data_IF_858793993473
#
_entry.id   IF_858793993473
#
_cell.length_a   1.000
_cell.length_b   1.000
_cell.length_c   1.000
_cell.angle_alpha   90.00
_cell.angle_beta   90.00
_cell.angle_gamma   90.00
#
_symmetry.space_group_name_H-M   'P 1'
#
loop_
_entity.id
_entity.type
_entity.pdbx_description
1 polymer ?
#
# COMPACT_ATOMS: atom_id res chain seq x y z
N UNK A 1 23.29 15.17 -19.09
CA UNK A 1 22.18 15.01 -18.71
C UNK A 1 22.53 14.23 -17.68
N UNK A 2 21.75 14.04 -16.19
CA UNK A 2 21.22 12.91 -15.24
C UNK A 2 19.76 12.48 -15.83
N UNK A 3 19.30 11.34 -16.25
CA UNK A 3 17.93 11.65 -16.25
C UNK A 3 17.24 11.54 -15.00
N UNK A 4 15.83 11.80 -15.12
CA UNK A 4 15.25 11.72 -14.21
C UNK A 4 14.54 10.64 -13.77
N UNK A 5 14.64 10.00 -12.67
CA UNK A 5 14.64 8.69 -11.93
C UNK A 5 13.04 8.49 -11.00
N UNK A 6 13.01 10.01 -10.14
CA UNK A 6 12.15 9.57 -9.13
C UNK A 6 11.19 10.87 -9.30
N UNK A 7 9.63 11.09 -9.32
CA UNK A 7 8.66 11.80 -9.21
C UNK A 7 7.95 11.45 -8.56
N UNK A 8 7.48 12.56 -8.05
CA UNK A 8 6.19 12.50 -6.66
C UNK A 8 5.48 13.81 -7.31
N UNK A 9 4.39 13.69 -7.60
CA UNK A 9 2.68 14.31 -7.77
C UNK A 9 1.87 13.89 -6.93
N UNK A 10 1.33 15.46 -6.54
CA UNK A 10 0.31 15.48 -5.66
C UNK A 10 -0.22 16.87 -5.23
N UNK A 11 -1.46 16.79 -4.45
CA UNK A 11 -2.31 17.52 -4.81
C UNK A 11 -3.49 17.30 -6.05
N UNK A 12 -4.02 18.99 -5.91
CA UNK A 12 -5.70 18.89 -7.48
C UNK A 12 -4.75 19.06 -8.09
N UNK A 13 -4.20 17.78 -9.29
CA UNK A 13 -4.32 17.92 -10.38
C UNK A 13 -4.67 16.38 -11.25
N UNK A 14 -5.36 17.41 -12.19
CA UNK A 14 -5.91 16.72 -13.47
C UNK A 14 -5.09 15.33 -13.73
N UNK A 15 -5.02 14.60 -13.49
CA UNK A 15 -3.92 13.11 -13.60
C UNK A 15 -4.42 13.21 -15.57
N UNK A 16 -5.23 12.45 -15.90
CA UNK A 16 -5.93 12.65 -17.35
C UNK A 16 -5.15 13.60 -18.45
N UNK A 17 -5.06 14.61 -18.18
CA UNK A 17 -5.16 15.73 -18.79
C UNK A 17 -3.79 16.52 -19.10
N UNK A 18 -3.31 16.57 -17.55
CA UNK A 18 -1.76 16.66 -17.24
C UNK A 18 -0.71 15.75 -17.03
N UNK A 19 -1.33 14.78 -16.41
CA UNK A 19 -0.07 14.14 -15.80
C UNK A 19 0.13 13.15 -17.08
N UNK A 20 -0.83 12.43 -16.93
CA UNK A 20 -1.04 10.82 -18.23
C UNK A 20 0.10 11.15 -19.57
N UNK A 21 -0.39 12.53 -20.21
CA UNK A 21 0.54 12.78 -21.45
C UNK A 21 2.31 13.14 -20.80
N UNK A 22 2.47 13.10 -19.72
CA UNK A 22 4.52 13.86 -19.82
C UNK A 22 4.52 12.28 -19.52
N UNK A 23 4.04 11.13 -19.14
CA UNK A 23 4.70 10.18 -18.54
C UNK A 23 5.34 9.13 -19.50
N UNK A 24 4.84 9.28 -20.95
CA UNK A 24 5.41 8.91 -22.14
C UNK A 24 6.75 9.48 -22.26
N UNK A 25 7.60 10.57 -21.38
CA UNK A 25 8.55 11.78 -21.97
C UNK A 25 9.40 11.24 -20.91
N UNK A 26 9.00 10.27 -19.44
CA UNK A 26 9.97 10.05 -18.45
C UNK A 26 9.82 8.53 -18.84
N UNK A 27 10.54 8.13 -19.63
CA UNK A 27 10.64 6.52 -19.53
C UNK A 27 11.99 5.95 -18.60
N UNK A 28 12.60 6.97 -18.22
CA UNK A 28 13.92 6.62 -16.85
C UNK A 28 13.33 6.99 -15.88
N UNK A 29 12.07 6.79 -15.61
CA UNK A 29 11.73 6.65 -14.09
C UNK A 29 11.70 5.72 -13.86
N UNK A 30 12.18 5.41 -12.45
CA UNK A 30 11.86 4.30 -11.48
C UNK A 30 11.18 4.07 -10.59
N UNK A 31 11.05 5.26 -9.88
CA UNK A 31 9.80 5.41 -8.78
C UNK A 31 9.39 6.79 -8.89
N UNK A 32 7.74 6.17 -8.69
CA UNK A 32 6.83 7.16 -9.07
C UNK A 32 4.89 7.40 -7.66
N UNK A 33 5.57 8.23 -7.47
CA UNK A 33 4.71 8.44 -6.13
C UNK A 33 3.47 9.70 -7.00
N UNK A 34 1.99 9.10 -6.63
CA UNK A 34 0.98 10.03 -7.29
C UNK A 34 0.34 9.83 -5.98
N UNK A 35 0.31 11.14 -5.54
CA UNK A 35 -0.86 11.61 -4.50
C UNK A 35 -1.95 12.51 -4.77
N UNK A 36 -3.02 11.87 -5.36
CA UNK A 36 -3.80 12.67 -5.49
C UNK A 36 -5.43 13.51 -4.70
N UNK A 37 -5.74 14.46 -4.52
CA UNK A 37 -7.09 14.67 -4.24
C UNK A 37 -8.67 14.42 -4.90
N UNK A 38 -7.85 14.50 -6.17
CA UNK A 38 -9.63 14.59 -7.02
C UNK A 38 -9.80 13.34 -7.49
N UNK A 39 -10.71 12.41 -7.93
CA UNK A 39 -11.34 11.54 -8.42
C UNK A 39 -10.39 11.22 -9.87
N UNK A 40 -9.82 9.77 -10.15
CA UNK A 40 -9.48 9.48 -11.80
C UNK A 40 -9.47 8.05 -12.22
N UNK A 41 -8.93 8.03 -13.18
CA UNK A 41 -9.20 6.76 -13.95
C UNK A 41 -7.71 6.23 -14.07
N UNK A 42 -6.72 5.13 -13.84
CA UNK A 42 -5.59 4.72 -14.29
C UNK A 42 -5.69 3.60 -14.65
N UNK A 43 -5.35 3.29 -16.08
CA UNK A 43 -4.50 2.01 -16.42
C UNK A 43 -3.19 1.58 -16.11
N UNK A 44 -3.33 0.44 -15.09
CA UNK A 44 -1.71 0.26 -15.33
C UNK A 44 -0.92 -0.20 -16.37
N UNK A 45 -1.57 -1.18 -17.36
CA UNK A 45 -1.18 -1.28 -18.47
C UNK A 45 -0.65 -0.61 -19.37
N UNK A 46 -1.25 0.78 -19.79
CA UNK A 46 -0.96 2.12 -19.99
C UNK A 46 0.43 2.93 -19.73
N UNK A 47 0.28 2.78 -18.15
CA UNK A 47 1.41 3.52 -17.03
C UNK A 47 2.39 2.69 -17.27
N UNK A 48 2.48 1.49 -17.61
CA UNK A 48 4.33 0.49 -17.87
C UNK A 48 4.30 0.63 -19.01
N UNK A 49 3.27 0.72 -20.07
CA UNK A 49 4.00 0.65 -21.09
C UNK A 49 4.74 1.97 -21.29
N UNK A 50 4.48 3.31 -20.94
CA UNK A 50 5.16 4.73 -20.89
C UNK A 50 6.52 4.56 -19.94
N UNK A 51 6.32 3.91 -19.15
CA UNK A 51 7.16 3.75 -17.70
C UNK A 51 8.02 2.48 -17.63
N UNK A 52 8.53 1.57 -18.94
CA UNK A 52 8.92 0.20 -19.37
C UNK A 52 10.47 0.18 -17.54
N UNK A 53 10.97 0.73 -16.94
CA UNK A 53 11.61 0.77 -16.15
C UNK A 53 11.41 1.00 -14.85
N UNK A 54 10.32 1.50 -14.30
CA UNK A 54 9.11 1.47 -13.34
C UNK A 54 9.66 0.31 -12.19
N UNK A 55 9.89 0.59 -10.96
CA UNK A 55 10.69 -0.37 -10.12
C UNK A 55 9.72 -0.40 -8.78
N UNK A 56 8.94 0.99 -8.83
CA UNK A 56 8.08 1.22 -7.53
C UNK A 56 7.10 2.80 -7.69
N UNK A 57 5.68 1.91 -7.57
CA UNK A 57 4.35 2.70 -7.93
C UNK A 57 3.93 2.65 -6.37
N UNK A 58 3.38 4.08 -5.87
CA UNK A 58 2.61 4.58 -5.37
C UNK A 58 1.74 5.02 -5.29
N UNK A 59 0.50 4.66 -5.50
CA UNK A 59 -1.20 5.49 -5.62
C UNK A 59 -2.16 5.36 -4.34
N UNK A 60 -1.65 6.67 -4.17
CA UNK A 60 -2.73 7.29 -2.78
C UNK A 60 -3.68 8.66 -3.14
N UNK A 61 -4.66 8.27 -2.65
CA UNK A 61 -5.46 9.25 -3.21
C UNK A 61 -6.60 9.36 -1.57
N UNK A 62 -6.72 11.36 -1.85
CA UNK A 62 -7.84 11.37 -0.50
C UNK A 62 -9.59 10.27 -0.30
N UNK A 63 -9.86 10.78 -2.36
CA UNK A 63 -10.91 10.57 -2.37
C UNK A 63 -11.08 8.92 -3.20
N UNK A 64 -10.66 9.03 -4.44
CA UNK A 64 -10.42 7.30 -4.90
C UNK A 64 -10.06 7.00 -6.25
N UNK A 65 -9.48 6.43 -6.70
CA UNK A 65 -8.21 5.63 -8.03
C UNK A 65 -9.07 5.01 -8.24
N UNK A 66 -9.52 4.91 -9.50
CA UNK A 66 -10.36 3.78 -9.85
C UNK A 66 -8.74 2.89 -10.94
N UNK A 67 -8.40 2.07 -10.36
CA UNK A 67 -7.21 1.19 -11.28
C UNK A 67 -7.92 0.22 -12.05
N UNK A 68 -7.50 0.29 -13.08
CA UNK A 68 -7.44 -0.78 -14.31
C UNK A 68 -6.72 -1.83 -14.33
N UNK A 69 -6.17 -3.01 -14.59
CA UNK A 69 -5.17 -3.69 -14.39
C UNK A 69 -5.45 -4.67 -15.36
N UNK A 70 -6.66 -4.43 -16.21
CA UNK A 70 -6.99 -5.43 -17.26
C UNK A 70 -6.25 -5.49 -18.31
N UNK A 71 -5.77 -6.84 -18.80
CA UNK A 71 -4.83 -7.32 -19.86
C UNK A 71 -5.30 -6.89 -21.45
N UNK A 72 -4.88 -5.75 -21.65
CA UNK A 72 -5.17 -5.43 -23.11
C UNK A 72 -4.22 -6.53 -24.07
N UNK A 73 -5.17 -7.36 -24.51
CA UNK A 73 -5.16 -7.69 -25.79
C UNK A 73 -4.94 -7.44 -26.73
N UNK A 74 -3.82 -6.44 -26.83
CA UNK A 74 -3.87 -5.55 -28.20
C UNK A 74 -3.60 -6.86 -29.26
N UNK A 75 -4.36 -7.18 -29.45
CA UNK A 75 -4.26 -8.30 -31.18
C UNK A 75 -4.46 -6.94 -31.58
N UNK A 76 -3.42 -7.18 -32.64
CA UNK A 76 -2.63 -6.46 -33.64
C UNK A 76 -4.03 -6.62 -34.55
N UNK A 77 -5.08 -5.43 -35.64
CA UNK A 77 -5.99 -6.06 -36.20
C UNK A 77 -5.53 -6.44 -37.69
N UNK A 78 -4.47 -7.35 -37.69
CA UNK A 78 -4.44 -8.33 -38.69
C UNK A 78 -5.15 -8.38 -38.99
N UNK A 79 -6.50 -8.59 -39.99
CA UNK A 79 -7.49 -9.75 -40.35
C UNK A 79 -7.13 -11.13 -40.72
N UNK A 80 -6.39 -11.76 -40.45
CA UNK A 80 -5.85 -12.71 -40.86
C UNK A 80 -6.53 -13.59 -40.13
N UNK A 81 -7.18 -14.62 -40.72
CA UNK A 81 -8.71 -15.60 -40.14
C UNK A 81 -7.53 -17.04 -39.77
N UNK A 82 -7.97 -17.63 -38.52
CA UNK A 82 -7.73 -18.73 -38.11
C UNK A 82 -6.08 -19.33 -38.14
N UNK A 83 -5.34 -19.06 -36.36
CA UNK A 83 -5.20 -20.23 -36.52
C UNK A 83 -4.53 -19.97 -34.61
N UNK A 84 -5.16 -20.51 -33.28
CA UNK A 84 -4.30 -20.47 -31.88
C UNK A 84 -3.27 -19.90 -31.68
N UNK A 85 -3.73 -18.30 -32.13
CA UNK A 85 -2.76 -16.87 -31.45
C UNK A 85 -2.60 -17.20 -29.70
N UNK A 86 -1.40 -17.42 -29.84
CA UNK A 86 -1.17 -18.14 -27.91
C UNK A 86 -0.65 -16.14 -27.70
N UNK A 87 -1.49 -16.17 -26.44
CA UNK A 87 -1.50 -14.69 -25.82
C UNK A 87 0.10 -14.77 -25.14
N UNK A 88 0.65 -13.80 -25.87
CA UNK A 88 1.85 -13.86 -25.18
C UNK A 88 1.70 -12.82 -24.43
N UNK A 89 1.59 -12.86 -22.64
CA UNK A 89 1.50 -12.57 -21.69
C UNK A 89 3.09 -11.67 -21.14
N UNK A 90 2.61 -10.16 -21.31
CA UNK A 90 3.81 -8.96 -21.31
C UNK A 90 4.07 -9.24 -19.80
N UNK A 91 5.55 -10.04 -19.02
CA UNK A 91 5.99 -9.75 -18.18
C UNK A 91 6.28 -8.70 -17.53
N UNK A 92 6.01 -7.97 -16.34
CA UNK A 92 6.77 -6.45 -16.09
C UNK A 92 7.91 -7.13 -14.97
N UNK A 93 8.83 -7.19 -15.08
CA UNK A 93 9.92 -7.89 -14.69
C UNK A 93 10.91 -7.09 -13.63
N UNK A 94 10.28 -5.09 -13.51
CA UNK A 94 11.10 -4.68 -12.60
C UNK A 94 10.11 -3.76 -11.67
N UNK A 95 8.93 -4.09 -11.36
CA UNK A 95 8.28 -3.47 -10.41
C UNK A 95 8.75 -5.19 -9.07
N UNK A 96 9.07 -3.48 -7.71
CA UNK A 96 9.03 -4.69 -7.22
C UNK A 96 8.30 -4.03 -6.02
N UNK A 97 7.67 -2.92 -6.02
CA UNK A 97 6.72 -2.30 -4.92
C UNK A 97 5.66 -1.53 -5.57
N UNK A 98 4.16 -2.02 -5.23
CA UNK A 98 3.17 -1.94 -5.35
C UNK A 98 2.64 -1.04 -4.21
N UNK A 99 2.24 0.20 -4.02
CA UNK A 99 1.11 0.86 -2.81
C UNK A 99 -0.02 1.54 -3.42
N UNK A 100 -1.10 1.05 -3.09
CA UNK A 100 -2.55 1.34 -3.96
C UNK A 100 -3.53 1.47 -2.38
N UNK A 101 -3.42 2.88 -2.22
CA UNK A 101 -3.59 2.93 -0.99
C UNK A 101 -5.54 4.42 -1.35
N UNK A 102 -6.74 3.46 -0.96
CA UNK A 102 -7.70 4.07 -0.90
C UNK A 102 -8.25 4.09 -2.66
N UNK A 103 -7.61 2.93 -2.84
CA UNK A 103 -8.13 2.21 -4.41
C UNK A 103 -9.24 1.36 -5.03
N UNK A 104 -10.12 1.75 -6.06
CA UNK A 104 -11.02 0.60 -6.51
C UNK A 104 -10.42 -0.20 -7.69
N UNK A 105 -10.08 -1.55 -7.18
CA UNK A 105 -9.10 -2.38 -8.58
C UNK A 105 -9.66 -3.74 -8.62
N UNK A 106 -10.34 -4.25 -9.39
CA UNK A 106 -11.22 -5.54 -9.20
C UNK A 106 -10.12 -6.60 -9.07
N UNK A 107 -10.26 -7.49 -8.03
CA UNK A 107 -9.69 -8.52 -7.20
C UNK A 107 -8.95 -9.27 -9.02
N UNK A 108 -9.80 -9.87 -9.71
CA UNK A 108 -9.63 -10.30 -10.90
C UNK A 108 -7.98 -9.71 -11.58
N UNK A 109 -8.45 -8.41 -11.77
CA UNK A 109 -7.57 -7.40 -12.37
C UNK A 109 -6.49 -7.46 -11.72
N UNK A 110 -6.21 -7.35 -10.29
CA UNK A 110 -5.25 -7.60 -9.44
C UNK A 110 -4.12 -8.53 -9.39
N UNK A 111 -5.35 -9.98 -8.84
CA UNK A 111 -4.23 -10.97 -9.07
C UNK A 111 -4.04 -11.10 -10.63
N UNK A 112 -4.42 -11.06 -11.72
CA UNK A 112 -4.25 -11.06 -13.32
C UNK A 112 -2.89 -10.35 -13.33
N UNK A 113 -2.72 -9.25 -12.74
CA UNK A 113 -1.72 -7.75 -12.85
C UNK A 113 -0.63 -8.70 -12.08
N UNK A 114 -0.88 -9.38 -10.61
CA UNK A 114 0.22 -9.85 -9.81
C UNK A 114 1.32 -10.83 -10.80
N UNK A 115 0.54 -11.70 -11.36
CA UNK A 115 0.99 -13.13 -12.53
C UNK A 115 1.83 -12.32 -13.21
N UNK A 116 1.65 -11.00 -13.46
CA UNK A 116 2.54 -10.50 -14.09
C UNK A 116 3.82 -9.62 -13.59
N UNK A 117 3.94 -9.41 -12.23
CA UNK A 117 4.72 -8.96 -12.09
C UNK A 117 5.72 -10.05 -10.64
N UNK A 118 6.52 -10.77 -10.91
CA UNK A 118 6.97 -12.19 -10.09
C UNK A 118 7.66 -11.40 -9.23
N UNK A 119 8.76 -10.45 -9.71
CA UNK A 119 9.34 -9.30 -8.65
C UNK A 119 9.13 -8.73 -7.59
N UNK A 120 8.03 -8.63 -7.22
CA UNK A 120 6.75 -7.90 -6.45
C UNK A 120 7.83 -8.41 -5.03
N UNK A 121 8.15 -7.30 -4.04
CA UNK A 121 8.72 -7.74 -2.52
C UNK A 121 7.66 -6.73 -1.88
N UNK A 122 7.55 -5.87 -2.46
CA UNK A 122 6.49 -5.03 -1.22
C UNK A 122 4.98 -4.72 -2.34
N UNK A 123 3.91 -5.21 -1.07
CA UNK A 123 2.79 -5.35 -1.60
C UNK A 123 2.00 -4.90 -0.54
N UNK A 124 1.39 -3.31 -0.93
CA UNK A 124 0.45 -2.64 0.30
C UNK A 124 -0.91 -2.18 -0.63
N UNK A 125 -2.26 -3.15 0.09
CA UNK A 125 -3.32 -2.90 -0.44
C UNK A 125 -4.00 -2.34 0.73
N UNK A 126 -4.38 -0.44 0.69
CA UNK A 126 -4.24 0.07 1.72
C UNK A 126 -6.01 0.42 1.39
N UNK A 127 -7.02 0.49 2.59
CA UNK A 127 -7.99 0.89 2.71
C UNK A 127 -8.92 0.54 1.02
N UNK A 128 -8.38 -0.77 0.75
CA UNK A 128 -9.59 -1.08 -0.76
C UNK A 128 -10.73 -0.52 -0.95
N UNK A 129 -11.15 0.07 -1.72
CA UNK A 129 -12.66 0.72 -1.87
C UNK A 129 -13.82 -0.94 -2.41
N UNK A 130 -14.48 -1.57 -1.89
CA UNK A 130 -15.20 -2.60 -2.36
C UNK A 130 -16.44 -1.84 -3.24
N UNK A 131 -16.79 -0.72 -2.36
CA UNK A 131 -18.36 -0.26 -3.31
C UNK A 131 -18.00 0.65 -4.50
N UNK A 132 -18.71 0.25 -5.85
CA UNK A 132 -18.46 1.41 -6.88
C UNK A 132 -19.76 2.00 -6.18
N UNK A 133 -19.38 4.02 -6.37
CA UNK A 133 -20.59 4.50 -6.17
C UNK A 133 -21.49 5.28 -7.38
N UNK A 134 -20.75 4.69 -8.54
CA UNK A 134 -21.58 4.27 -9.26
C UNK A 134 -22.77 3.47 -9.50
N UNK A 135 -24.35 3.73 -9.01
CA UNK A 135 -25.04 3.17 -9.17
C UNK A 135 -25.60 2.27 -10.08
N UNK A 136 -24.89 2.26 -11.09
CA UNK A 136 -25.02 1.68 -12.11
C UNK A 136 -25.08 0.15 -12.75
N UNK A 137 -23.91 -0.65 -11.91
CA UNK A 137 -23.43 -2.04 -11.77
C UNK A 137 -23.84 -2.37 -10.38
N UNK A 138 -25.02 -3.42 -10.62
CA UNK A 138 -25.93 -3.93 -9.34
C UNK A 138 -25.69 -4.88 -8.66
N UNK A 139 -24.19 -5.30 -9.01
CA UNK A 139 -23.56 -6.20 -8.25
C UNK A 139 -22.42 -5.70 -7.48
N UNK A 140 -22.58 -5.85 -6.04
CA UNK A 140 -21.50 -5.29 -5.30
C UNK A 140 -20.16 -5.85 -5.06
N UNK A 141 -18.68 -5.60 -5.63
CA UNK A 141 -17.84 -6.26 -5.55
C UNK A 141 -17.29 -6.60 -3.87
N UNK A 142 -17.76 -7.89 -4.22
CA UNK A 142 -16.90 -8.62 -2.75
C UNK A 142 -15.53 -8.52 -2.95
N UNK A 143 -14.63 -7.96 -2.28
CA UNK A 143 -13.31 -8.42 -2.24
C UNK A 143 -13.18 -9.73 -1.42
N UNK A 144 -12.56 -11.28 -1.70
CA UNK A 144 -12.52 -11.82 -1.07
C UNK A 144 -11.10 -12.50 -0.89
N UNK A 145 -10.62 -11.98 0.67
CA UNK A 145 -9.22 -12.05 1.25
C UNK A 145 -8.89 -13.36 0.95
N UNK A 146 -9.58 -14.29 1.32
CA UNK A 146 -9.08 -15.65 1.40
C UNK A 146 -8.81 -16.15 0.11
N UNK A 147 -9.52 -16.15 -1.08
CA UNK A 147 -9.22 -16.05 -3.12
C UNK A 147 -7.37 -15.20 -2.92
N UNK A 148 -8.18 -14.22 -2.65
CA UNK A 148 -6.23 -13.29 -3.01
C UNK A 148 -5.21 -13.70 -2.25
N UNK A 149 -5.33 -14.67 -0.61
CA UNK A 149 -4.17 -15.52 -0.36
C UNK A 149 -3.88 -16.42 -0.51
N UNK A 150 -5.03 -17.10 -1.07
CA UNK A 150 -4.33 -18.63 -1.97
C UNK A 150 -3.65 -18.15 -3.40
N UNK A 151 -3.87 -16.82 -4.19
CA UNK A 151 -3.36 -16.94 -5.55
C UNK A 151 -2.17 -16.02 -4.69
N UNK A 152 -1.77 -15.38 -3.54
CA UNK A 152 -0.44 -14.86 -3.41
C UNK A 152 0.33 -15.95 -3.07
N UNK A 153 -0.38 -17.34 -2.25
CA UNK A 153 0.39 -18.23 -2.04
C UNK A 153 1.29 -19.22 -3.32
N UNK A 154 0.08 -19.00 -4.60
CA UNK A 154 0.45 -20.03 -5.65
C UNK A 154 1.52 -19.39 -6.69
N UNK A 155 1.32 -17.93 -6.30
CA UNK A 155 2.25 -17.32 -7.08
C UNK A 155 3.77 -17.37 -6.78
N UNK A 156 3.84 -18.11 -5.45
CA UNK A 156 5.35 -17.90 -4.32
C UNK A 156 5.83 -16.53 -4.51
N UNK A 157 5.50 -15.24 -4.23
CA UNK A 157 6.14 -14.16 -4.40
C UNK A 157 7.43 -13.99 -3.70
N UNK A 158 8.30 -13.17 -3.75
CA UNK A 158 9.37 -13.05 -3.20
C UNK A 158 8.84 -12.18 -2.06
N UNK A 159 7.57 -11.53 -1.44
CA UNK A 159 7.54 -10.87 -0.15
C UNK A 159 8.09 -10.37 0.90
N UNK A 160 8.81 -8.96 0.60
CA UNK A 160 9.19 -9.19 2.02
C UNK A 160 8.38 -7.73 3.13
N UNK A 161 7.22 -6.98 1.87
CA UNK A 161 6.39 -6.72 2.77
C UNK A 161 4.88 -6.97 2.40
N UNK A 162 3.85 -7.21 3.08
CA UNK A 162 3.08 -7.52 2.91
C UNK A 162 1.74 -6.94 3.88
N UNK A 163 1.17 -5.85 3.13
CA UNK A 163 -0.01 -5.61 4.04
C UNK A 163 -0.94 -5.31 3.27
N UNK A 164 -2.89 -6.10 3.90
CA UNK A 164 -4.18 -5.98 3.08
C UNK A 164 -5.00 -5.06 3.83
N UNK A 165 -5.80 -4.31 4.04
CA UNK A 165 -6.82 -3.53 4.06
C UNK A 165 -7.99 -3.18 3.46
N UNK A 166 -9.34 -3.55 3.44
CA UNK A 166 -9.81 -3.49 2.89
C UNK A 166 -11.01 -2.42 3.18
N UNK A 167 -11.31 -1.65 3.00
CA UNK A 167 -12.21 -0.50 3.32
C UNK A 167 -13.52 -1.16 4.14
N UNK A 168 -14.30 -0.55 5.13
CA UNK A 168 -15.30 -1.16 6.18
C UNK A 168 -15.64 -2.82 5.58
N UNK A 169 -14.09 -3.73 5.68
CA UNK A 169 -14.18 -4.80 5.96
C UNK A 169 -13.21 -5.84 6.99
N UNK A 170 -13.33 -5.80 7.96
CA UNK A 170 -12.77 -6.61 8.88
C UNK A 170 -12.34 -8.30 8.64
N UNK A 171 -10.80 -8.22 8.09
CA UNK A 171 -10.04 -9.44 8.03
C UNK A 171 -10.44 -10.44 9.06
N UNK A 172 -10.78 -11.26 9.12
CA UNK A 172 -10.60 -12.29 10.03
C UNK A 172 -9.11 -12.48 11.05
N UNK A 173 -9.25 -12.54 12.09
CA UNK A 173 -7.63 -12.91 12.47
C UNK A 173 -7.06 -13.78 11.98
N UNK A 174 -7.85 -15.01 11.24
CA UNK A 174 -7.10 -16.11 11.20
C UNK A 174 -6.55 -15.90 10.06
N UNK A 175 -7.22 -15.13 8.94
CA UNK A 175 -6.57 -15.35 7.88
C UNK A 175 -4.80 -14.17 7.59
N UNK A 176 -5.22 -12.99 8.56
CA UNK A 176 -4.53 -12.35 8.51
C UNK A 176 -3.13 -12.87 9.49
N UNK A 177 -3.02 -13.71 9.80
CA UNK A 177 -2.29 -14.77 10.32
C UNK A 177 -1.33 -15.55 9.37
N UNK A 178 -2.41 -15.84 8.42
CA UNK A 178 -1.82 -16.62 7.04
C UNK A 178 -0.93 -15.66 6.21
N UNK A 179 -1.42 -14.47 5.72
CA UNK A 179 -1.07 -13.12 5.30
C UNK A 179 0.22 -12.92 5.83
N UNK A 180 0.80 -13.08 7.44
CA UNK A 180 1.83 -12.88 8.33
C UNK A 180 2.63 -13.89 7.73
N UNK A 181 2.16 -15.27 7.41
CA UNK A 181 3.14 -16.39 6.88
C UNK A 181 3.97 -16.57 5.51
N UNK A 182 3.27 -15.52 4.57
CA UNK A 182 3.89 -15.11 3.71
C UNK A 182 4.97 -14.03 3.40
N UNK A 183 5.41 -13.15 4.38
CA UNK A 183 6.24 -12.16 4.43
C UNK A 183 7.47 -13.05 5.21
N UNK A 184 8.79 -13.07 5.00
CA UNK A 184 9.72 -13.05 6.40
C UNK A 184 9.44 -12.42 7.45
N UNK A 185 10.14 -13.42 8.78
CA UNK A 185 9.48 -12.71 9.75
C UNK A 185 10.35 -11.13 10.35
N UNK A 186 11.56 -10.56 9.75
CA UNK A 186 12.44 -9.37 9.96
C UNK A 186 11.79 -8.60 9.00
N UNK A 187 11.34 -8.49 8.50
CA UNK A 187 10.94 -7.14 7.52
C UNK A 187 9.49 -7.01 7.80
N UNK A 188 8.82 -6.18 8.96
CA UNK A 188 7.71 -5.90 9.04
C UNK A 188 7.50 -4.41 9.14
N UNK A 189 6.70 -3.81 8.32
CA UNK A 189 6.26 -2.56 8.63
C UNK A 189 4.87 -2.44 9.07
N UNK A 190 4.35 -2.21 10.58
CA UNK A 190 3.73 -2.19 11.10
C UNK A 190 2.56 -0.93 11.06
N UNK A 191 1.69 -0.81 10.39
CA UNK A 191 0.38 0.19 10.52
C UNK A 191 -0.16 0.27 11.99
N UNK A 192 -0.72 1.42 11.91
CA UNK A 192 -1.37 1.99 13.71
C UNK A 192 -2.66 1.07 13.94
N UNK A 193 -3.26 0.84 12.36
CA UNK A 193 -4.61 -0.59 12.80
C UNK A 193 -4.03 -1.76 13.19
N UNK A 194 -2.64 -2.00 13.28
CA UNK A 194 -2.02 -3.32 13.36
C UNK A 194 -1.58 -3.35 14.65
N UNK A 195 -1.29 -2.26 15.23
CA UNK A 195 -0.75 -1.81 16.73
C UNK A 195 -2.04 -2.26 17.91
N UNK A 196 -2.86 -3.40 17.58
CA UNK A 196 -3.16 -3.78 18.38
C UNK A 196 -2.44 -4.08 19.94
N UNK A 197 -3.68 -4.45 21.21
CA UNK A 197 -2.08 -4.68 22.28
C UNK A 197 -2.14 -5.62 22.08
N UNK A 198 -2.45 -6.87 21.61
CA UNK A 198 -1.71 -8.03 21.39
C UNK A 198 -0.27 -8.25 20.31
N UNK A 199 -0.76 -7.47 19.46
CA UNK A 199 0.49 -7.11 18.29
C UNK A 199 1.66 -6.54 19.31
N UNK A 200 1.54 -5.32 20.40
CA UNK A 200 2.14 -4.96 20.64
C UNK A 200 2.92 -5.81 21.88
N UNK A 201 2.27 -6.53 22.58
CA UNK A 201 2.73 -7.39 23.55
C UNK A 201 3.65 -8.20 22.62
N UNK A 202 3.06 -9.20 21.67
CA UNK A 202 4.08 -9.68 20.99
C UNK A 202 5.67 -9.42 20.34
N UNK A 203 5.62 -7.62 20.25
CA UNK A 203 6.53 -6.82 19.75
C UNK A 203 7.62 -7.14 21.12
N UNK A 204 6.72 -6.55 22.41
CA UNK A 204 7.59 -6.63 23.47
C UNK A 204 8.03 -7.81 23.90
N UNK A 205 7.87 -9.01 23.46
CA UNK A 205 8.42 -10.60 23.40
C UNK A 205 9.82 -10.78 22.39
N UNK A 206 9.61 -10.24 21.25
CA UNK A 206 10.41 -10.32 20.38
C UNK A 206 11.63 -9.51 20.95
N UNK A 207 12.78 -9.76 20.77
CA UNK A 207 14.23 -8.77 21.40
C UNK A 207 14.32 -7.60 20.58
N UNK A 208 13.50 -6.73 20.62
CA UNK A 208 12.72 -5.46 19.82
C UNK A 208 14.31 -4.93 19.11
N UNK A 209 13.64 -5.63 18.38
CA UNK A 209 14.91 -5.45 16.99
C UNK A 209 14.26 -4.09 16.20
N UNK A 210 13.07 -3.99 16.30
CA UNK A 210 12.34 -2.92 15.07
C UNK A 210 13.06 -1.17 15.46
N UNK A 211 13.76 -1.43 14.14
CA UNK A 211 14.27 0.54 14.42
C UNK A 211 13.20 1.03 13.59
N UNK A 212 12.21 0.75 12.59
CA UNK A 212 11.67 1.68 11.64
C UNK A 212 10.11 1.08 12.00
N UNK A 213 9.20 2.06 12.24
CA UNK A 213 7.60 2.19 12.44
C UNK A 213 7.32 2.95 11.47
N UNK A 214 6.43 2.46 10.45
CA UNK A 214 5.81 3.63 9.55
C UNK A 214 4.33 3.16 9.73
N UNK A 215 3.71 4.25 10.42
CA UNK A 215 2.25 4.69 10.87
C UNK A 215 1.44 4.64 9.59
N UNK A 216 0.80 4.33 9.12
CA UNK A 216 -0.29 4.55 8.47
C UNK A 216 -1.59 4.24 8.51
N UNK A 217 -2.81 5.54 8.40
CA UNK A 217 -3.92 5.23 9.20
C UNK A 217 -4.58 6.26 9.53
N UNK A 218 -5.90 6.76 9.18
CA UNK A 218 -6.38 8.13 9.07
C UNK A 218 -7.00 9.00 10.90
N UNK A 219 -6.23 9.86 11.10
CA UNK A 219 -6.67 10.94 12.14
C UNK A 219 -6.51 10.05 13.66
N UNK A 220 -6.63 9.12 13.87
CA UNK A 220 -7.23 8.18 15.25
C UNK A 220 -5.81 7.82 15.83
N UNK A 221 -4.59 7.82 15.46
CA UNK A 221 -3.88 6.94 16.71
C UNK A 221 -3.20 7.31 17.97
N UNK A 222 -4.25 8.36 18.08
CA UNK A 222 -4.20 8.76 19.40
C UNK A 222 -4.70 8.79 20.61
N UNK A 223 -5.59 7.86 20.08
CA UNK A 223 -6.65 7.17 21.62
C UNK A 223 -6.20 5.84 21.87
N UNK A 224 -4.71 5.22 21.90
CA UNK A 224 -4.12 3.99 21.33
C UNK A 224 -3.08 4.70 22.71
N UNK A 225 -3.07 4.53 24.06
CA UNK A 225 -1.82 4.67 25.27
C UNK A 225 -0.86 4.13 25.24
N UNK A 226 -1.26 2.91 25.00
CA UNK A 226 -0.28 1.43 24.49
C UNK A 226 0.18 1.86 23.45
N UNK A 227 0.18 2.37 22.20
CA UNK A 227 0.97 2.40 21.37
C UNK A 227 1.82 3.91 21.46
N UNK A 228 1.59 4.48 22.38
CA UNK A 228 2.16 5.77 22.85
C UNK A 228 3.04 5.63 23.90
N UNK A 229 2.68 4.29 24.51
CA UNK A 229 3.58 3.94 25.75
C UNK A 229 5.18 3.17 25.31
N UNK A 230 4.26 2.24 23.60
CA UNK A 230 5.69 1.85 23.31
C UNK A 230 6.50 2.56 22.51
N UNK A 231 5.63 3.43 21.99
CA UNK A 231 6.45 4.48 20.69
C UNK A 231 7.16 5.48 22.28
N UNK A 232 7.26 5.96 23.11
CA UNK A 232 8.28 6.30 24.46
C UNK A 232 9.14 5.44 24.84
N UNK A 233 8.91 4.13 24.88
CA UNK A 233 9.72 2.82 25.98
C UNK A 233 10.01 2.08 25.16
N UNK A 234 10.15 2.06 23.96
CA UNK A 234 11.10 1.52 22.93
C UNK A 234 12.39 2.18 22.30
N UNK A 235 13.63 1.43 23.32
CA UNK A 235 14.60 2.35 23.14
C UNK A 235 15.56 1.62 21.57
N UNK A 236 15.22 1.22 20.94
CA UNK A 236 15.61 0.65 19.71
C UNK A 236 14.72 1.35 18.27
N UNK A 237 13.51 1.84 18.78
CA UNK A 237 12.96 2.55 17.73
C UNK A 237 13.72 3.80 17.20
N UNK A 238 14.67 4.10 16.02
CA UNK A 238 15.10 5.09 15.72
C UNK A 238 14.69 6.02 14.54
N UNK A 239 13.68 5.36 13.98
CA UNK A 239 12.88 6.33 12.99
C UNK A 239 11.44 5.85 12.93
N UNK A 240 10.58 6.39 14.07
CA UNK A 240 9.08 6.42 13.81
C UNK A 240 8.98 7.23 12.63
N UNK A 241 8.12 6.83 12.06
CA UNK A 241 7.66 7.92 10.85
C UNK A 241 5.87 7.50 10.37
N UNK A 242 5.50 8.30 10.46
CA UNK A 242 3.85 8.69 10.61
C UNK A 242 3.48 9.59 9.60
N UNK A 243 3.53 9.09 8.25
CA UNK A 243 3.20 10.06 7.19
C UNK A 243 1.89 10.43 7.13
N UNK A 244 1.65 11.74 7.01
CA UNK A 244 0.15 12.12 6.40
C UNK A 244 -0.76 11.95 7.94
N UNK A 245 0.22 12.00 9.40
CA UNK A 245 -0.84 12.20 10.68
C UNK A 245 -0.91 13.51 10.96
N UNK A 246 -1.66 13.37 11.63
CA UNK A 246 -2.24 15.12 11.88
C UNK A 246 -1.36 14.74 13.50
N UNK A 247 -0.79 15.60 13.95
CA UNK A 247 -0.43 15.91 15.38
C UNK A 247 -0.67 17.04 15.81
N UNK A 248 -1.54 16.80 17.71
CA UNK A 248 -1.95 18.09 18.04
C UNK A 248 -0.19 18.50 18.82
N UNK A 249 -0.64 19.78 18.45
CA UNK A 249 1.19 20.46 18.90
C UNK A 249 1.30 20.32 20.57
N UNK A 250 -0.11 20.56 20.95
CA UNK A 250 -0.34 20.70 22.57
C UNK A 250 -0.05 19.08 23.22
N UNK A 251 0.31 18.00 22.56
CA UNK A 251 0.39 16.55 23.16
C UNK A 251 1.79 16.32 22.87
N UNK A 252 2.44 16.95 21.78
CA UNK A 252 3.89 16.86 21.54
C UNK A 252 4.86 17.53 23.07
N UNK A 253 5.68 16.64 23.32
CA UNK A 253 6.19 16.92 24.44
C UNK A 253 7.65 17.63 23.84
N UNK A 254 7.47 18.89 22.90
CA UNK A 254 8.54 19.63 22.65
C UNK A 254 9.30 20.31 23.49
N UNK A 255 9.04 20.36 24.35
CA UNK A 255 9.66 21.05 25.75
C UNK A 255 10.31 19.70 26.96
N UNK A 256 9.97 19.21 26.59
CA UNK A 256 10.48 17.70 28.02
C UNK A 256 9.67 17.85 28.91
N UNK A 257 8.37 18.89 29.13
CA UNK A 257 7.70 18.81 30.41
C UNK A 257 6.69 17.71 30.97
N UNK A 258 6.97 16.64 30.28
CA UNK A 258 6.43 15.20 31.26
C UNK A 258 7.41 15.03 31.99
N UNK A 259 8.42 15.45 32.00
CA UNK A 259 9.52 14.96 33.17
C UNK A 259 9.20 15.44 34.48
N UNK A 260 8.73 17.08 34.17
CA UNK A 260 8.15 17.66 35.81
C UNK A 260 7.19 16.70 36.56
N UNK A 261 6.27 16.10 35.66
CA UNK A 261 5.00 15.80 36.50
C UNK A 261 4.83 14.22 36.99
N UNK A 262 6.00 13.33 36.90
CA UNK A 262 6.53 12.17 37.48
C UNK A 262 6.59 12.37 38.73
N UNK A 263 7.10 12.87 38.94
CA UNK A 263 7.79 13.12 40.66
C UNK A 263 6.91 13.62 41.76
N UNK A 264 5.72 13.84 41.54
CA UNK A 264 4.39 13.93 42.14
C UNK A 264 3.35 12.28 42.05
N UNK A 265 3.47 11.59 41.78
CA UNK A 265 3.00 10.29 42.23
C UNK A 265 3.56 9.49 43.35
N UNK A 266 2.54 9.47 44.91
CA UNK A 266 3.20 8.76 45.57
C UNK A 266 3.13 7.15 45.34
N UNK A 267 4.29 6.49 45.97
CA UNK A 267 4.18 5.68 45.85
C UNK A 267 3.20 4.71 46.65
N UNK A 268 2.18 3.90 46.15
CA UNK A 268 0.95 3.26 46.82
C UNK A 268 2.30 2.08 47.74
N UNK A 269 2.14 2.21 48.81
CA UNK A 269 2.90 0.91 49.67
C UNK A 269 1.62 -0.22 50.36
#
# INVERSE_FOLDING_TARGET
MVPLRELEIGGEVDYDRRVAPLLSFLSSLTLLHIHLTDQFDMRLDSLFEALPLLERLDLRNIETINVSATISTTSGQGQGQGQGQEFSVRILPRLRSLVLEHSRVHQLELEGFLTRTPRIQELKLIDLLSKSPTFYRKEPFHYDASRLLGHLQVLALPLQILYVSIFDTKIPDELQVEFDKLVAPWTRNLTVQELLPSRIRLMDQLQNTITTLDLYGSKLCWKNDVLHQYLCTSPHLLHPRAPDTIYLVNRLDLHRQLESTRSSFPANT
#
